data_IF_458130180441
#
_entry.id   IF_458130180441
#
_cell.length_a   1.000
_cell.length_b   1.000
_cell.length_c   1.000
_cell.angle_alpha   90.00
_cell.angle_beta   90.00
_cell.angle_gamma   90.00
#
_symmetry.space_group_name_H-M   'P 1'
#
loop_
_entity.id
_entity.type
_entity.pdbx_description
1 polymer ?
#
# COMPACT_ATOMS: atom_id res chain seq x y z
N UNK A 1 76.17 2.18 17.81
CA UNK A 1 75.53 2.97 17.39
C UNK A 1 73.83 2.37 17.28
N UNK A 2 73.42 2.49 17.97
CA UNK A 2 71.83 1.69 18.47
C UNK A 2 70.97 3.49 17.99
N UNK A 3 70.08 3.41 16.80
CA UNK A 3 69.15 3.83 15.99
C UNK A 3 67.80 4.10 17.08
N UNK A 4 67.21 5.59 17.11
CA UNK A 4 66.34 5.22 18.04
C UNK A 4 65.01 5.59 17.26
N UNK A 5 64.12 4.71 16.82
CA UNK A 5 62.91 5.13 16.03
C UNK A 5 61.87 6.09 17.06
N UNK A 6 61.03 6.68 16.58
CA UNK A 6 60.44 7.72 17.43
C UNK A 6 58.64 6.76 17.32
N UNK A 7 58.21 7.18 18.88
CA UNK A 7 57.00 6.35 19.21
C UNK A 7 56.03 7.07 19.09
N UNK A 8 55.86 7.77 17.71
CA UNK A 8 54.53 8.28 17.21
C UNK A 8 53.60 7.29 15.94
N UNK A 9 54.05 6.62 15.54
CA UNK A 9 53.59 5.27 15.21
C UNK A 9 52.33 4.51 15.38
N UNK A 10 52.32 4.47 16.77
CA UNK A 10 51.98 3.17 17.06
C UNK A 10 50.18 3.98 17.73
N UNK A 11 49.70 5.54 18.00
CA UNK A 11 48.79 6.21 18.59
C UNK A 11 47.72 6.32 17.34
N UNK A 12 48.29 6.33 16.37
CA UNK A 12 46.79 6.45 14.95
C UNK A 12 46.13 5.23 14.47
N UNK A 13 46.50 3.94 14.91
CA UNK A 13 46.25 2.79 14.33
C UNK A 13 44.46 2.72 15.41
N UNK A 14 45.13 3.07 16.41
CA UNK A 14 43.82 2.88 17.89
C UNK A 14 42.74 3.21 17.94
N UNK A 15 42.26 4.66 16.74
CA UNK A 15 41.27 5.32 16.68
C UNK A 15 40.45 4.85 15.36
N UNK A 16 40.55 3.98 14.82
CA UNK A 16 39.15 3.76 13.60
C UNK A 16 38.96 2.03 14.10
N UNK A 17 38.75 2.15 15.07
CA UNK A 17 38.17 0.61 15.75
C UNK A 17 36.56 0.90 16.49
N UNK A 18 36.26 1.86 16.69
CA UNK A 18 35.29 2.03 17.34
C UNK A 18 33.79 3.04 16.42
N UNK A 19 33.69 2.85 14.94
CA UNK A 19 32.09 3.03 14.81
C UNK A 19 31.65 2.01 14.48
N UNK A 20 31.39 1.09 15.95
CA UNK A 20 29.84 -0.03 15.37
C UNK A 20 29.02 1.00 15.24
N UNK A 21 28.62 0.90 13.84
CA UNK A 21 27.39 1.37 13.65
C UNK A 21 26.25 0.36 14.23
N UNK A 22 25.11 1.06 14.90
CA UNK A 22 23.86 -0.15 15.49
C UNK A 22 23.44 0.52 14.74
N UNK A 23 23.14 -0.50 13.58
CA UNK A 23 21.70 -0.61 13.21
C UNK A 23 20.52 -0.38 13.81
N UNK A 24 20.27 0.50 14.42
CA UNK A 24 18.76 0.21 15.15
C UNK A 24 17.50 -0.33 14.27
N UNK A 25 17.58 -1.37 14.21
CA UNK A 25 16.29 -1.64 13.78
C UNK A 25 15.02 -1.22 13.58
N UNK A 26 14.52 0.00 12.71
CA UNK A 26 13.48 0.71 12.62
C UNK A 26 12.21 -0.13 12.93
N UNK A 27 12.09 -0.38 14.55
CA UNK A 27 10.64 -1.03 14.59
C UNK A 27 9.73 -0.15 13.88
N UNK A 28 8.90 -1.17 12.70
CA UNK A 28 7.52 -0.20 12.06
C UNK A 28 6.77 0.21 13.36
N UNK A 29 6.48 1.41 13.54
CA UNK A 29 5.62 2.17 13.92
C UNK A 29 3.59 1.25 13.97
N UNK A 30 3.39 0.36 15.69
CA UNK A 30 2.36 -0.50 15.23
C UNK A 30 0.98 0.62 14.81
N UNK A 31 0.36 -0.25 14.14
CA UNK A 31 -0.75 0.84 13.32
C UNK A 31 -1.90 0.65 14.79
N UNK A 32 -2.50 2.30 15.09
CA UNK A 32 -3.53 2.59 15.84
C UNK A 32 -4.77 2.38 15.09
N UNK A 33 -5.88 1.69 15.25
CA UNK A 33 -6.81 1.35 14.35
C UNK A 33 -8.05 2.22 14.72
N UNK A 34 -7.91 2.97 15.63
CA UNK A 34 -9.00 3.63 16.36
C UNK A 34 -8.37 4.91 16.01
N UNK A 35 -7.36 5.48 15.85
CA UNK A 35 -7.01 7.25 14.87
C UNK A 35 -6.96 7.09 13.66
N UNK A 36 -6.49 5.44 12.92
CA UNK A 36 -7.07 5.54 11.42
C UNK A 36 -8.27 5.97 11.16
N UNK A 37 -8.70 7.19 10.34
CA UNK A 37 -9.92 6.89 9.49
C UNK A 37 -10.14 6.35 8.30
N UNK A 38 -9.11 5.52 7.54
CA UNK A 38 -9.22 4.61 6.57
C UNK A 38 -7.81 4.19 6.90
N UNK A 39 -8.30 2.50 6.96
CA UNK A 39 -7.46 1.10 6.82
C UNK A 39 -7.51 0.69 5.53
N UNK A 40 -5.63 0.42 5.15
CA UNK A 40 -5.51 0.28 3.52
C UNK A 40 -4.60 -0.99 3.92
N UNK A 41 -4.75 -2.41 3.55
CA UNK A 41 -4.07 -3.55 3.58
C UNK A 41 -3.74 -4.05 2.06
N UNK A 42 -2.50 -4.32 1.82
CA UNK A 42 -2.23 -5.40 1.15
C UNK A 42 -2.13 -6.96 1.43
N UNK A 43 -2.56 -8.21 0.21
CA UNK A 43 -1.94 -9.24 0.88
C UNK A 43 -2.82 -10.49 -0.17
N UNK A 44 -2.39 -11.72 -0.13
CA UNK A 44 -3.42 -12.45 -0.64
C UNK A 44 -4.46 -13.09 -0.52
N UNK A 45 -5.82 -12.49 -0.82
CA UNK A 45 -6.84 -13.60 -0.19
C UNK A 45 -7.15 -14.93 -0.12
N UNK A 46 -7.74 -15.08 0.70
CA UNK A 46 -8.55 -16.97 0.91
C UNK A 46 -9.42 -17.17 0.78
N UNK A 47 -10.54 -17.43 0.32
CA UNK A 47 -11.81 -18.40 1.57
C UNK A 47 -11.18 -19.57 2.25
N UNK A 48 -11.59 -19.62 3.57
CA UNK A 48 -11.42 -21.02 4.33
C UNK A 48 -12.57 -20.99 4.75
N UNK A 49 -12.44 -22.32 5.56
CA UNK A 49 -13.28 -22.63 6.21
C UNK A 49 -12.59 -23.32 7.39
N UNK A 50 -13.18 -22.40 8.53
CA UNK A 50 -12.93 -22.97 10.16
C UNK A 50 -14.01 -24.00 10.40
N UNK A 51 -13.58 -24.38 11.55
CA UNK A 51 -14.50 -25.21 12.22
C UNK A 51 -15.52 -23.96 13.76
N UNK A 52 -16.45 -24.04 13.50
CA UNK A 52 -16.76 -22.74 14.85
C UNK A 52 -17.75 -23.91 16.07
N UNK A 53 -18.98 -23.64 16.48
CA UNK A 53 -19.71 -24.51 17.70
C UNK A 53 -19.66 -26.17 17.42
N UNK A 54 -19.95 -26.42 18.40
CA UNK A 54 -19.67 -26.30 19.72
C UNK A 54 -18.05 -26.49 20.28
N UNK A 55 -17.18 -26.98 19.56
CA UNK A 55 -16.09 -27.29 20.11
C UNK A 55 -15.16 -26.30 19.61
N UNK A 56 -15.57 -26.01 18.13
CA UNK A 56 -14.33 -25.20 17.44
C UNK A 56 -12.57 -25.96 17.18
N UNK A 57 -13.49 -27.40 16.56
CA UNK A 57 -11.54 -28.10 16.33
C UNK A 57 -12.09 -28.50 14.94
N UNK A 58 -12.98 -29.18 15.01
CA UNK A 58 -12.79 -29.69 13.68
C UNK A 58 -14.12 -30.00 12.58
N UNK A 59 -14.70 -29.40 11.89
CA UNK A 59 -16.33 -29.50 11.00
C UNK A 59 -16.20 -31.18 10.35
N UNK A 60 -15.41 -32.02 10.43
CA UNK A 60 -15.62 -33.31 10.13
C UNK A 60 -16.13 -34.26 11.32
N UNK A 61 -15.49 -33.93 12.64
CA UNK A 61 -15.95 -33.89 13.86
C UNK A 61 -17.80 -33.59 14.16
N UNK A 62 -17.97 -32.62 13.43
CA UNK A 62 -19.49 -32.44 13.69
C UNK A 62 -19.24 -30.57 14.37
N UNK A 63 -18.53 -30.30 14.16
CA UNK A 63 -18.78 -28.60 14.40
C UNK A 63 -18.82 -27.87 13.16
N UNK A 64 -19.81 -26.95 13.21
CA UNK A 64 -20.47 -26.25 12.37
C UNK A 64 -19.40 -25.58 11.50
N UNK A 65 -19.54 -25.52 10.40
CA UNK A 65 -18.60 -24.98 9.23
C UNK A 65 -18.84 -23.35 9.39
N UNK A 66 -17.79 -22.41 9.51
CA UNK A 66 -17.62 -20.85 9.70
C UNK A 66 -16.83 -20.41 8.47
N UNK A 67 -17.40 -20.04 7.33
CA UNK A 67 -16.64 -19.75 6.28
C UNK A 67 -15.91 -18.10 6.36
N UNK A 68 -15.34 -17.78 6.22
CA UNK A 68 -14.13 -16.42 6.42
C UNK A 68 -13.01 -16.25 5.13
N UNK A 69 -13.34 -15.16 5.04
CA UNK A 69 -11.95 -14.47 4.10
C UNK A 69 -10.88 -13.76 4.80
N UNK A 70 -10.08 -14.20 4.69
CA UNK A 70 -8.65 -14.05 5.27
C UNK A 70 -7.69 -13.78 3.94
N UNK A 71 -7.20 -12.32 4.57
CA UNK A 71 -5.74 -11.45 3.59
C UNK A 71 -4.87 -11.90 4.46
N UNK A 72 -3.72 -12.65 3.90
CA UNK A 72 -2.24 -13.02 4.80
C UNK A 72 -1.69 -11.30 3.89
N UNK A 73 -1.13 -10.82 4.63
CA UNK A 73 0.10 -9.60 4.32
C UNK A 73 1.67 -9.84 3.94
N UNK A 74 2.38 -9.74 3.64
CA UNK A 74 3.13 -9.44 2.50
C UNK A 74 4.20 -9.69 3.68
N UNK A 75 3.88 -8.54 4.84
CA UNK A 75 5.17 -9.32 5.90
C UNK A 75 4.42 -8.53 7.23
N UNK A 76 4.31 -8.96 8.49
CA UNK A 76 3.56 -9.16 9.53
C UNK A 76 3.93 -7.58 10.41
N UNK A 77 3.28 -7.20 10.69
CA UNK A 77 2.33 -5.80 11.45
C UNK A 77 2.29 -5.92 12.66
N UNK A 78 2.05 -5.02 13.39
CA UNK A 78 1.53 -4.85 14.79
C UNK A 78 0.56 -4.00 14.71
N UNK A 79 -0.70 -3.93 15.85
CA UNK A 79 -1.92 -2.92 15.72
C UNK A 79 -2.02 -2.87 17.24
N UNK A 80 -2.68 -1.46 17.74
CA UNK A 80 -3.04 -0.62 18.91
C UNK A 80 -4.61 -0.10 18.54
N UNK A 81 -4.76 0.47 19.69
CA UNK A 81 -6.10 1.08 19.81
C UNK A 81 -7.50 0.53 19.94
N UNK A 82 -7.23 -1.08 20.38
CA UNK A 82 -8.00 -1.72 20.50
C UNK A 82 -7.78 -2.79 21.88
N UNK A 83 -8.71 -2.78 22.64
CA UNK A 83 -8.37 -3.75 23.93
C UNK A 83 -7.51 -4.85 23.71
N UNK A 84 -8.20 -5.79 22.67
CA UNK A 84 -8.00 -7.41 22.39
C UNK A 84 -6.96 -7.40 21.49
N UNK A 85 -5.83 -6.37 21.03
CA UNK A 85 -4.70 -5.71 19.99
C UNK A 85 -3.62 -5.94 21.14
N UNK A 86 -2.36 -6.67 20.93
CA UNK A 86 -1.41 -6.94 21.79
C UNK A 86 -0.33 -5.97 20.61
N UNK A 87 0.14 -4.71 21.20
CA UNK A 87 0.92 -3.99 20.14
C UNK A 87 2.59 -5.04 20.55
N UNK A 88 3.19 -5.69 21.49
CA UNK A 88 4.18 -6.56 21.58
C UNK A 88 4.04 -8.06 19.88
N UNK A 89 3.04 -8.34 19.61
CA UNK A 89 2.75 -9.46 19.01
C UNK A 89 2.73 -9.10 17.72
N UNK A 90 3.09 -9.15 16.32
CA UNK A 90 3.02 -8.92 15.26
C UNK A 90 2.06 -9.88 14.74
N UNK A 91 1.74 -10.06 13.66
CA UNK A 91 0.96 -10.87 13.03
C UNK A 91 0.52 -10.69 11.68
N UNK A 92 0.29 -11.59 10.23
CA UNK A 92 0.10 -11.34 9.12
C UNK A 92 -1.05 -11.70 8.40
N UNK A 93 -2.36 -12.23 9.04
CA UNK A 93 -3.06 -11.97 8.94
C UNK A 93 -4.52 -11.33 9.22
N UNK A 94 -5.74 -10.64 8.76
CA UNK A 94 -6.54 -10.00 8.73
C UNK A 94 -7.89 -10.67 7.93
N UNK A 95 -8.78 -10.92 9.21
CA UNK A 95 -10.08 -11.48 8.33
C UNK A 95 -11.09 -10.49 7.68
N UNK A 96 -11.31 -10.46 7.05
CA UNK A 96 -12.45 -8.80 6.15
C UNK A 96 -13.58 -9.56 5.40
N UNK A 97 -14.22 -8.22 6.00
CA UNK A 97 -15.58 -8.57 6.00
C UNK A 97 -16.38 -7.17 4.81
N UNK A 98 -17.18 -7.22 4.76
CA UNK A 98 -17.87 -6.19 3.93
C UNK A 98 -18.45 -5.30 4.91
N UNK A 99 -18.41 -3.72 5.29
CA UNK A 99 -18.77 -2.82 6.57
C UNK A 99 -20.67 -2.71 6.23
N UNK A 100 -20.92 -2.63 5.18
CA UNK A 100 -21.92 -2.41 4.82
C UNK A 100 -22.95 -3.34 4.86
N UNK A 101 -24.06 -3.63 5.05
CA UNK A 101 -25.24 -5.05 4.72
C UNK A 101 -26.27 -4.54 3.54
N UNK A 102 -26.14 -3.59 2.73
CA UNK A 102 -27.02 -2.95 1.98
C UNK A 102 -26.61 -3.41 0.53
N UNK A 103 -27.22 -2.54 -0.70
CA UNK A 103 -26.33 -2.61 -1.90
C UNK A 103 -24.68 -2.98 -2.10
N UNK A 104 -24.49 -2.08 -1.54
CA UNK A 104 -22.67 -1.64 -1.53
C UNK A 104 -22.07 -3.03 -0.70
N UNK A 105 -22.72 -3.27 -0.37
CA UNK A 105 -21.74 -4.64 0.87
C UNK A 105 -22.00 -6.23 -0.32
N UNK A 106 -23.68 -6.21 -0.74
CA UNK A 106 -23.90 -7.13 -1.77
C UNK A 106 -22.74 -7.26 -3.11
N UNK A 107 -22.21 -6.24 -3.59
CA UNK A 107 -21.11 -6.30 -4.46
C UNK A 107 -19.56 -6.48 -4.28
N UNK A 108 -19.69 -5.79 -2.66
CA UNK A 108 -18.37 -6.28 -2.30
C UNK A 108 -18.22 -7.80 -2.14
N UNK A 109 -19.20 -8.76 -1.14
CA UNK A 109 -19.11 -9.92 -1.29
C UNK A 109 -18.87 -10.50 -2.48
N UNK A 110 -20.06 -9.99 -3.37
CA UNK A 110 -19.48 -10.69 -4.83
C UNK A 110 -18.09 -10.69 -5.41
N UNK A 111 -17.34 -9.68 -4.86
CA UNK A 111 -15.76 -8.95 -5.62
C UNK A 111 -15.19 -9.93 -4.94
N UNK A 112 -15.16 -9.86 -3.40
CA UNK A 112 -14.59 -11.15 -2.31
C UNK A 112 -14.66 -12.29 -3.34
N UNK A 113 -15.47 -13.12 -3.60
CA UNK A 113 -15.67 -14.28 -4.53
C UNK A 113 -14.77 -14.33 -5.43
N UNK A 114 -15.29 -13.40 -6.46
CA UNK A 114 -13.66 -12.94 -7.49
C UNK A 114 -12.23 -12.98 -7.69
N UNK A 115 -12.19 -12.39 -6.24
CA UNK A 115 -10.78 -12.13 -5.88
C UNK A 115 -9.89 -13.53 -5.37
N UNK A 116 -10.89 -14.40 -4.49
CA UNK A 116 -9.52 -15.38 -3.99
C UNK A 116 -9.24 -16.27 -5.08
N UNK A 117 -7.49 -16.49 -4.48
CA UNK A 117 -6.26 -16.59 -5.03
C UNK A 117 -5.41 -15.39 -5.31
N UNK A 118 -6.10 -14.34 -5.65
CA UNK A 118 -5.62 -12.96 -6.38
C UNK A 118 -4.52 -12.38 -5.23
N UNK A 119 -3.69 -11.84 -5.38
CA UNK A 119 -3.07 -10.62 -4.64
C UNK A 119 -4.07 -8.98 -4.50
N UNK A 120 -4.58 -8.42 -3.60
CA UNK A 120 -5.74 -7.46 -3.71
C UNK A 120 -5.05 -6.54 -2.56
N UNK A 121 -5.83 -5.36 -3.04
CA UNK A 121 -5.84 -4.12 -2.05
C UNK A 121 -6.79 -3.85 -0.89
N UNK A 122 -7.29 -3.94 0.05
CA UNK A 122 -8.61 -3.91 1.07
C UNK A 122 -8.49 -2.41 1.38
N UNK A 123 -9.56 -1.81 1.58
CA UNK A 123 -9.78 -0.89 2.21
C UNK A 123 -10.78 -0.92 3.29
N UNK A 124 -10.61 -0.28 4.21
CA UNK A 124 -11.52 -0.58 5.36
C UNK A 124 -11.88 1.16 5.95
N UNK A 125 -12.96 1.00 7.11
CA UNK A 125 -12.83 2.05 8.10
C UNK A 125 -13.07 2.08 9.73
N UNK A 126 -13.29 0.51 9.85
CA UNK A 126 -13.38 0.09 11.12
C UNK A 126 -12.52 -1.50 11.57
N UNK A 127 -11.79 -1.61 12.24
CA UNK A 127 -11.32 -2.94 12.50
C UNK A 127 -10.87 -2.76 13.92
N UNK A 128 -10.92 -4.14 14.14
CA UNK A 128 -10.69 -4.52 16.20
C UNK A 128 -10.21 -6.11 15.85
N UNK A 129 -9.87 -6.06 17.52
CA UNK A 129 -9.22 -7.86 17.91
C UNK A 129 -9.90 -8.87 17.77
N UNK A 130 -9.17 -9.39 17.76
CA UNK A 130 -10.15 -10.84 17.88
C UNK A 130 -10.19 -11.37 19.05
N UNK A 131 -11.59 -11.50 19.44
CA UNK A 131 -12.26 -11.72 21.37
C UNK A 131 -13.38 -12.51 21.22
N UNK A 132 -13.24 -13.61 19.99
CA UNK A 132 -14.44 -14.44 19.89
C UNK A 132 -13.89 -15.46 19.33
N UNK A 133 -14.72 -17.03 19.54
CA UNK A 133 -14.14 -18.14 18.67
C UNK A 133 -14.94 -17.63 17.24
N UNK A 134 -15.36 -17.16 17.09
CA UNK A 134 -15.89 -16.99 15.03
C UNK A 134 -15.12 -15.81 14.81
N UNK A 135 -13.52 -15.31 15.61
CA UNK A 135 -12.52 -14.73 14.65
C UNK A 135 -11.53 -15.22 14.68
N UNK A 136 -11.47 -15.54 13.11
CA UNK A 136 -10.05 -16.29 12.62
C UNK A 136 -9.16 -15.84 12.55
N UNK A 137 -8.76 -14.60 12.56
CA UNK A 137 -7.23 -14.13 12.25
C UNK A 137 -7.01 -12.82 13.67
N UNK A 138 -6.39 -12.35 13.83
CA UNK A 138 -6.07 -11.41 14.91
C UNK A 138 -6.64 -9.93 14.77
N UNK A 139 -6.73 -9.66 13.69
CA UNK A 139 -7.21 -8.40 13.22
C UNK A 139 -8.54 -8.64 12.67
N UNK A 140 -9.24 -7.78 12.99
CA UNK A 140 -11.25 -7.87 11.54
C UNK A 140 -11.21 -6.50 11.41
N UNK A 141 -11.59 -7.08 10.44
CA UNK A 141 -11.34 -5.59 9.16
C UNK A 141 -12.69 -5.57 8.36
N UNK A 142 -13.37 -4.16 8.72
CA UNK A 142 -14.95 -3.79 7.96
C UNK A 142 -13.97 -3.03 6.60
N UNK A 143 -14.43 -3.91 5.72
CA UNK A 143 -14.07 -3.28 4.25
C UNK A 143 -14.99 -2.39 3.54
N UNK A 144 -14.53 -1.10 2.87
CA UNK A 144 -15.18 -0.91 2.04
C UNK A 144 -14.84 -0.90 0.25
N UNK A 145 -13.68 -1.08 0.27
CA UNK A 145 -13.89 -1.32 -0.88
C UNK A 145 -12.74 -2.30 -1.19
N UNK A 146 -12.62 -3.22 -2.10
CA UNK A 146 -11.03 -4.14 -2.33
C UNK A 146 -10.91 -4.48 -4.06
N UNK A 147 -9.97 -4.40 -4.21
CA UNK A 147 -9.44 -4.22 -5.48
C UNK A 147 -8.00 -5.43 -5.81
N UNK A 148 -7.49 -5.68 -7.28
CA UNK A 148 -6.09 -6.64 -7.20
C UNK A 148 -4.96 -5.29 -7.13
N UNK A 149 -4.47 -5.70 -6.38
CA UNK A 149 -3.12 -4.92 -5.92
C UNK A 149 -2.25 -4.84 -6.76
N UNK A 150 -1.50 -4.09 -6.69
CA UNK A 150 -0.43 -3.99 -8.40
C UNK A 150 0.77 -4.23 -7.65
N UNK A 151 1.07 -5.04 -8.32
CA UNK A 151 2.34 -6.12 -8.45
C UNK A 151 3.75 -5.58 -9.26
N UNK A 152 4.68 -4.83 -8.64
CA UNK A 152 5.41 -3.99 -9.43
C UNK A 152 6.52 -5.19 -10.55
N UNK A 153 6.18 -6.31 -9.63
CA UNK A 153 7.40 -7.45 -10.61
C UNK A 153 6.45 -7.81 -11.47
N UNK A 154 5.74 -7.99 -11.51
CA UNK A 154 5.06 -7.84 -13.20
C UNK A 154 4.54 -7.03 -13.93
N UNK A 155 4.93 -5.77 -13.64
CA UNK A 155 4.73 -4.68 -14.46
C UNK A 155 6.18 -4.56 -15.09
N UNK A 156 7.35 -5.18 -14.68
CA UNK A 156 8.49 -5.14 -15.13
C UNK A 156 8.84 -4.53 -16.93
N UNK A 157 8.94 -3.93 -17.24
CA UNK A 157 9.12 -4.07 -18.38
C UNK A 157 7.69 -3.41 -19.36
N UNK A 158 6.10 -3.04 -18.58
CA UNK A 158 5.40 -2.70 -19.26
C UNK A 158 5.72 -0.75 -18.84
N UNK A 159 4.79 -0.61 -19.96
CA UNK A 159 4.08 0.93 -19.67
C UNK A 159 3.70 0.96 -18.23
N UNK A 160 3.43 -0.04 -17.38
CA UNK A 160 2.55 0.05 -16.17
C UNK A 160 3.77 1.06 -15.36
N UNK A 161 4.92 0.75 -15.34
CA UNK A 161 6.05 0.68 -14.50
C UNK A 161 6.36 2.34 -14.52
N UNK A 162 5.97 3.24 -15.60
CA UNK A 162 6.36 4.25 -15.96
C UNK A 162 4.93 5.54 -15.34
N UNK A 163 3.81 4.48 -15.85
CA UNK A 163 2.93 4.93 -14.69
C UNK A 163 2.73 5.15 -13.23
N UNK A 164 3.31 3.95 -12.68
CA UNK A 164 3.62 3.98 -11.31
C UNK A 164 5.12 5.04 -10.73
N UNK A 165 6.43 5.13 -11.69
CA UNK A 165 6.97 5.92 -11.54
C UNK A 165 6.68 7.23 -10.95
N UNK A 166 5.47 8.07 -12.25
CA UNK A 166 4.91 9.00 -12.47
C UNK A 166 4.16 9.42 -11.33
N UNK A 167 3.13 8.47 -10.75
CA UNK A 167 2.32 8.69 -9.39
C UNK A 167 3.14 8.61 -7.93
N UNK A 168 4.39 8.08 -8.33
CA UNK A 168 5.33 8.20 -7.15
C UNK A 168 6.05 9.43 -6.63
N UNK A 169 6.58 9.94 -7.88
CA UNK A 169 6.83 11.49 -8.53
C UNK A 169 5.81 12.60 -7.48
N UNK A 170 4.27 12.23 -8.36
CA UNK A 170 3.36 13.12 -7.69
C UNK A 170 3.45 13.30 -6.19
N UNK A 171 3.38 11.87 -5.60
CA UNK A 171 3.09 11.71 -4.08
C UNK A 171 4.76 12.40 -3.21
N UNK A 172 5.71 12.56 -4.51
CA UNK A 172 6.86 13.52 -3.54
C UNK A 172 6.71 15.28 -4.22
N UNK A 173 5.69 15.66 -4.89
CA UNK A 173 5.54 17.16 -5.27
C UNK A 173 7.06 17.25 -6.05
N UNK A 174 7.53 15.88 -6.67
CA UNK A 174 8.79 16.10 -7.42
C UNK A 174 8.41 15.77 -8.81
N UNK A 175 8.00 17.34 -9.38
CA UNK A 175 7.38 17.94 -10.69
C UNK A 175 8.64 17.71 -11.86
N UNK A 176 10.17 17.85 -11.41
CA UNK A 176 11.23 17.40 -12.20
C UNK A 176 10.95 15.99 -12.37
N UNK A 177 11.15 15.33 -11.94
CA UNK A 177 11.05 13.56 -11.72
C UNK A 177 9.91 13.32 -12.89
N UNK A 178 8.73 13.27 -12.07
CA UNK A 178 7.44 13.32 -12.41
C UNK A 178 7.51 13.36 -14.25
N UNK A 179 8.01 14.93 -14.56
CA UNK A 179 7.48 15.33 -15.82
C UNK A 179 8.70 14.53 -17.14
N UNK A 180 9.77 13.41 -16.29
CA UNK A 180 10.58 12.57 -17.28
C UNK A 180 9.68 11.66 -18.07
N UNK A 181 9.11 11.30 -17.23
CA UNK A 181 7.86 10.07 -17.67
C UNK A 181 6.59 10.85 -18.56
N UNK A 182 6.78 12.19 -18.94
CA UNK A 182 5.53 12.53 -20.06
C UNK A 182 6.25 13.02 -21.04
N UNK A 183 5.62 12.65 -22.45
CA UNK A 183 5.51 13.24 -23.62
C UNK A 183 6.28 14.52 -23.80
N UNK A 184 7.45 14.71 -24.53
CA UNK A 184 8.55 15.94 -24.20
C UNK A 184 7.55 17.35 -24.42
N UNK A 185 6.93 16.92 -25.58
CA UNK A 185 6.03 18.30 -25.82
C UNK A 185 4.67 19.07 -24.73
N UNK A 186 4.78 18.32 -23.49
CA UNK A 186 4.14 18.18 -22.53
C UNK A 186 4.93 19.08 -20.97
N UNK A 187 6.14 18.93 -21.20
CA UNK A 187 7.27 19.07 -19.84
C UNK A 187 6.99 20.17 -20.04
N UNK A 188 7.05 21.63 -20.88
CA UNK A 188 7.34 22.89 -20.97
C UNK A 188 6.24 23.53 -20.35
N UNK A 189 5.11 23.15 -20.54
CA UNK A 189 3.52 23.60 -20.39
C UNK A 189 2.71 23.14 -20.49
N UNK A 190 1.39 23.28 -19.44
CA UNK A 190 0.49 22.54 -18.84
C UNK A 190 0.27 22.20 -17.87
N UNK A 191 -0.60 21.61 -17.72
CA UNK A 191 -0.84 20.49 -16.23
C UNK A 191 0.09 19.34 -15.66
N UNK A 192 1.18 19.21 -16.93
CA UNK A 192 1.79 18.16 -16.61
C UNK A 192 3.50 18.25 -16.66
N UNK A 193 3.62 20.05 -16.83
CA UNK A 193 4.64 20.44 -16.80
C UNK A 193 5.35 20.64 -15.14
N UNK A 194 6.65 20.31 -14.86
CA UNK A 194 7.56 19.99 -13.77
C UNK A 194 7.18 21.10 -12.97
N UNK A 195 6.84 22.44 -13.41
CA UNK A 195 6.58 23.92 -12.50
C UNK A 195 4.85 23.38 -11.91
N UNK A 196 3.73 22.84 -12.91
CA UNK A 196 2.66 22.82 -12.32
C UNK A 196 2.17 21.72 -12.24
N UNK A 197 3.10 20.87 -11.44
CA UNK A 197 3.25 19.41 -10.98
C UNK A 197 3.42 19.51 -9.31
N UNK A 198 5.11 20.29 -9.56
CA UNK A 198 5.48 20.97 -8.24
C UNK A 198 4.32 21.79 -7.21
N UNK A 199 3.87 22.85 -8.01
CA UNK A 199 3.12 23.93 -7.86
C UNK A 199 1.16 23.24 -6.93
N UNK A 200 1.12 22.19 -7.81
CA UNK A 200 -0.19 21.97 -7.14
C UNK A 200 -0.13 20.44 -5.75
N UNK A 201 0.47 19.70 -6.51
CA UNK A 201 0.94 18.50 -5.44
C UNK A 201 1.86 19.14 -3.96
N UNK A 202 2.89 20.19 -4.34
CA UNK A 202 3.19 20.60 -3.00
C UNK A 202 2.69 21.40 -2.25
N UNK A 203 1.10 21.63 -2.32
CA UNK A 203 0.30 22.51 -1.51
C UNK A 203 -0.16 21.39 -1.13
N UNK A 204 -0.42 20.13 -1.35
CA UNK A 204 -1.02 19.09 -0.32
C UNK A 204 -0.96 18.89 1.05
N UNK A 205 -2.08 18.96 1.58
CA UNK A 205 -1.87 18.76 3.33
C UNK A 205 -1.63 17.44 3.77
N UNK A 206 -2.18 16.29 2.72
CA UNK A 206 -1.78 14.81 2.37
C UNK A 206 -1.30 14.86 1.10
N UNK A 207 -0.01 14.12 1.25
CA UNK A 207 0.60 13.78 -0.43
C UNK A 207 -0.11 13.14 -0.81
N UNK A 208 -0.43 12.38 -2.04
CA UNK A 208 -0.62 12.07 -3.24
C UNK A 208 -0.56 10.90 -2.81
N UNK A 209 -1.14 9.71 -2.33
CA UNK A 209 -0.86 8.22 -2.44
C UNK A 209 -1.35 7.55 -3.32
N UNK A 210 -0.54 6.47 -4.04
CA UNK A 210 -1.51 5.69 -4.83
C UNK A 210 -1.57 4.39 -4.76
N UNK A 211 -2.73 4.19 -4.76
CA UNK A 211 -3.60 2.91 -4.62
C UNK A 211 -3.56 1.78 -4.80
N UNK A 212 -3.79 1.85 -6.25
CA UNK A 212 -3.66 1.04 -7.73
C UNK A 212 -3.99 1.63 -8.95
N UNK A 213 -3.12 0.38 -9.95
CA UNK A 213 -2.69 0.63 -11.25
C UNK A 213 -3.47 -0.52 -12.45
N UNK A 214 -4.13 -0.30 -12.80
CA UNK A 214 -5.18 -1.99 -13.27
C UNK A 214 -4.73 -1.28 -15.20
N UNK A 215 -4.43 -2.25 -16.24
CA UNK A 215 -4.71 -2.27 -17.60
C UNK A 215 -6.11 -2.34 -17.71
N UNK A 216 -6.19 -1.08 -18.75
CA UNK A 216 -7.84 -0.81 -18.90
C UNK A 216 -8.03 -1.13 -20.71
N UNK A 217 -6.45 -1.41 -21.43
CA UNK A 217 -6.25 -1.43 -22.36
C UNK A 217 -4.95 -1.46 -22.92
N UNK A 218 -4.87 -1.66 -24.04
CA UNK A 218 -3.50 -2.25 -24.57
C UNK A 218 -2.32 -1.12 -24.19
N UNK A 219 -2.66 0.42 -24.08
CA UNK A 219 -1.94 0.81 -23.90
C UNK A 219 -2.80 2.12 -22.60
N UNK A 220 -3.77 1.72 -22.05
CA UNK A 220 -4.28 2.51 -20.81
C UNK A 220 -4.27 1.76 -19.66
N UNK A 221 -4.35 2.92 -18.73
CA UNK A 221 -4.05 2.39 -17.64
C UNK A 221 -5.13 3.10 -17.10
N UNK A 222 -5.54 2.61 -15.93
CA UNK A 222 -6.57 3.07 -14.40
C UNK A 222 -6.06 3.58 -13.67
N UNK A 223 -5.48 4.37 -12.83
CA UNK A 223 -5.11 4.61 -11.26
C UNK A 223 -5.92 5.25 -10.27
N UNK A 224 -6.03 4.04 -9.13
CA UNK A 224 -6.58 4.64 -8.40
C UNK A 224 -5.27 5.59 -6.97
N UNK A 225 -6.15 6.73 -6.63
CA UNK A 225 -5.06 7.32 -5.70
C UNK A 225 -5.79 8.03 -4.53
N UNK A 226 -5.11 8.66 -3.41
CA UNK A 226 -6.23 9.64 -3.04
C UNK A 226 -4.90 10.50 -1.92
N UNK A 227 -5.79 11.91 -1.90
CA UNK A 227 -4.14 12.76 -1.11
C UNK A 227 -5.44 13.73 -0.47
N UNK A 228 -5.28 14.37 0.48
CA UNK A 228 -5.88 15.95 1.02
C UNK A 228 -5.56 17.26 0.45
N UNK A 229 -6.55 18.39 0.17
CA UNK A 229 -6.59 19.59 -0.74
C UNK A 229 -6.76 20.69 0.68
N UNK A 230 -6.16 21.71 0.56
CA UNK A 230 -6.34 22.88 1.55
C UNK A 230 -8.47 22.99 1.19
N UNK A 231 -8.98 23.04 2.17
CA UNK A 231 -10.02 23.69 2.45
C UNK A 231 -10.83 22.77 1.61
N UNK A 232 -10.54 21.00 0.91
CA UNK A 232 -11.44 20.04 0.76
C UNK A 232 -11.01 18.80 1.49
N UNK A 233 -12.12 18.06 1.71
CA UNK A 233 -11.74 16.49 2.22
C UNK A 233 -10.74 15.66 1.46
N UNK A 234 -10.74 14.60 2.02
CA UNK A 234 -10.18 13.55 1.35
C UNK A 234 -11.08 13.26 0.28
N UNK A 235 -9.77 13.33 -1.27
CA UNK A 235 -10.11 12.92 -2.59
C UNK A 235 -9.70 11.81 -2.45
N UNK A 236 -10.48 10.12 -3.31
CA UNK A 236 -9.84 9.35 -3.58
C UNK A 236 -10.61 9.42 -4.94
N UNK A 237 -9.65 9.67 -6.19
CA UNK A 237 -9.61 9.93 -6.93
C UNK A 237 -9.17 8.52 -7.88
N UNK A 238 -9.86 8.44 -9.20
CA UNK A 238 -9.25 8.00 -10.40
C UNK A 238 -9.15 8.49 -12.13
N UNK A 239 -8.18 8.24 -12.33
CA UNK A 239 -7.91 8.23 -13.81
C UNK A 239 -7.26 7.12 -14.60
N UNK A 240 -7.69 7.90 -15.76
CA UNK A 240 -7.30 7.03 -16.80
C UNK A 240 -6.00 7.79 -17.69
N UNK A 241 -4.80 7.07 -17.07
CA UNK A 241 -3.49 7.02 -17.69
C UNK A 241 -3.38 6.25 -19.49
N UNK A 242 -3.15 7.66 -20.68
CA UNK A 242 -2.74 6.59 -21.86
C UNK A 242 -1.17 6.77 -21.71
N UNK A 243 -0.63 5.80 -22.18
CA UNK A 243 0.38 5.53 -22.43
C UNK A 243 1.15 5.62 -24.25
N UNK A 244 2.27 5.86 -24.59
CA UNK A 244 2.82 5.62 -26.24
C UNK A 244 4.65 5.26 -25.88
N UNK A 245 5.18 4.41 -26.91
CA UNK A 245 5.57 4.31 -26.95
C UNK A 245 6.57 5.21 -27.76
N UNK A 246 7.43 5.82 -27.07
CA UNK A 246 8.48 6.53 -27.95
C UNK A 246 10.04 6.41 -28.43
N UNK A 247 10.59 6.76 -29.22
CA UNK A 247 12.09 5.80 -29.00
C UNK A 247 12.79 4.66 -28.46
N UNK A 248 11.59 3.76 -28.17
CA UNK A 248 11.99 2.62 -26.93
C UNK A 248 11.33 2.32 -25.46
N UNK A 249 11.19 3.68 -25.89
CA UNK A 249 10.84 4.62 -24.28
C UNK A 249 9.32 4.65 -24.01
N UNK A 250 8.69 3.78 -22.91
CA UNK A 250 6.94 4.29 -22.57
C UNK A 250 7.04 5.44 -21.80
N UNK A 251 6.55 6.47 -22.14
CA UNK A 251 5.60 7.87 -21.86
C UNK A 251 4.35 7.96 -21.30
N UNK A 252 4.17 8.78 -20.78
CA UNK A 252 2.49 9.31 -20.68
C UNK A 252 2.14 10.70 -21.46
N UNK A 253 1.18 10.03 -22.36
CA UNK A 253 0.67 10.98 -23.39
C UNK A 253 -0.50 11.70 -22.58
N UNK A 254 -0.78 11.15 -21.98
CA UNK A 254 -2.48 11.88 -21.66
C UNK A 254 -3.04 11.47 -20.17
N UNK A 255 -3.50 12.36 -18.90
CA UNK A 255 -4.34 11.96 -18.28
C UNK A 255 -5.92 12.15 -17.79
N UNK A 256 -6.65 11.36 -17.64
CA UNK A 256 -8.25 11.69 -17.83
C UNK A 256 -8.51 11.67 -16.45
N UNK A 257 -9.16 12.68 -15.96
CA UNK A 257 -9.67 12.36 -14.70
C UNK A 257 -11.08 11.35 -15.37
N UNK A 258 -11.55 10.05 -14.33
CA UNK A 258 -12.18 9.03 -14.32
C UNK A 258 -13.60 9.34 -13.21
N UNK A 259 -13.23 9.56 -11.90
CA UNK A 259 -14.02 10.47 -11.25
C UNK A 259 -13.54 11.94 -10.84
N UNK A 260 -14.71 12.83 -10.45
CA UNK A 260 -14.22 13.90 -9.41
C UNK A 260 -13.96 13.81 -8.18
N UNK A 261 -13.00 14.82 -8.01
CA UNK A 261 -13.14 15.08 -6.01
C UNK A 261 -13.96 15.96 -5.47
#
# INVERSE_FOLDING_TARGET
>A
MVACMPQRVALILALMLALSFTAGSAQAACINVKETKSLSFQGALAYRIFAGPPNYEDVRKGDTPEPAYILTLSAPICATGDEFLNPQKSFDKIQIYPAETDGAGHALWRDLRQLVGKRVSVEGKAAFGAHTGHHHAPLQLAITGIAIAFDPTKAYGTAMTTVQAFYLALGAADGEEASKFVVPEKRSSGPLSASAISNFYGKLIVPLSLIDIVAAGSDQYRVRYSYVASGAGRCNGESIVQTIKLNGMNLIQSIRAASDC
#
